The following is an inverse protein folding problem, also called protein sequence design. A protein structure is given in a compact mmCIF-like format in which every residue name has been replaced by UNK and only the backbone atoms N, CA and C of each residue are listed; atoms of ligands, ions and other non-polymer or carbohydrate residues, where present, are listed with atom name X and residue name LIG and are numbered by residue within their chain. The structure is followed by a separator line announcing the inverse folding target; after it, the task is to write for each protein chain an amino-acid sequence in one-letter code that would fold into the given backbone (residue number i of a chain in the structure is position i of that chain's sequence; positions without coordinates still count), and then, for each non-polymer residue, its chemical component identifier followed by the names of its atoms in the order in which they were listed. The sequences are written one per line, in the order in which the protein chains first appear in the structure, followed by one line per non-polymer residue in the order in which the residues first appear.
data_IF_070145243915
#
_entry.id   IF_070145243915
#
_cell.length_a   1.000
_cell.length_b   1.000
_cell.length_c   1.000
_cell.angle_alpha   90.00
_cell.angle_beta   90.00
_cell.angle_gamma   90.00
#
_symmetry.space_group_name_H-M   'P 1'
#
loop_
_entity.id
_entity.type
_entity.pdbx_description
1 polymer ?
#
# COMPACT_ATOMS: atom_id res chain seq x y z
N UNK A 1 34.03 7.97 22.78
CA UNK A 1 32.69 8.43 22.26
C UNK A 1 31.96 7.93 20.93
N UNK A 2 31.09 7.14 20.85
CA UNK A 2 31.01 6.42 19.69
C UNK A 2 29.66 7.16 19.17
N UNK A 3 30.23 8.65 18.12
CA UNK A 3 29.66 9.09 17.47
C UNK A 3 29.33 8.63 16.14
N UNK A 4 28.83 7.44 15.90
CA UNK A 4 28.81 6.37 14.59
C UNK A 4 27.01 6.40 13.95
N UNK A 5 26.72 6.72 13.17
CA UNK A 5 25.33 6.74 12.36
C UNK A 5 24.52 5.44 12.91
N UNK A 6 23.48 5.32 13.85
CA UNK A 6 22.24 4.97 14.16
C UNK A 6 22.62 3.15 12.89
N UNK A 7 22.69 2.33 14.02
CA UNK A 7 22.87 1.14 13.35
C UNK A 7 21.34 0.79 12.64
N UNK A 8 21.32 -0.44 12.28
CA UNK A 8 19.46 -1.11 11.74
C UNK A 8 19.36 -1.59 13.76
N UNK A 9 20.04 -2.53 14.03
CA UNK A 9 19.65 -2.37 15.35
C UNK A 9 19.58 -1.23 16.34
N UNK A 10 20.23 -0.42 16.42
CA UNK A 10 19.92 0.90 17.76
C UNK A 10 18.71 1.58 16.85
N UNK A 11 18.13 1.50 15.76
CA UNK A 11 16.89 1.97 14.83
C UNK A 11 15.63 0.99 15.77
N UNK A 12 15.68 -0.08 15.63
CA UNK A 12 15.05 -1.46 16.81
C UNK A 12 14.62 -1.44 17.55
N UNK A 13 15.70 -1.36 18.86
CA UNK A 13 15.48 -1.10 20.17
C UNK A 13 14.66 0.62 20.06
N UNK A 14 15.04 1.71 19.71
CA UNK A 14 14.07 2.83 19.27
C UNK A 14 12.63 2.46 19.46
N UNK A 15 12.27 1.45 18.51
CA UNK A 15 10.79 1.35 18.10
C UNK A 15 10.54 0.21 18.83
N UNK A 16 10.90 -0.93 19.79
CA UNK A 16 10.88 -1.33 20.69
C UNK A 16 10.55 -0.62 21.98
N UNK A 17 11.55 0.32 22.24
CA UNK A 17 11.24 1.35 23.88
C UNK A 17 10.02 2.65 23.72
N UNK A 18 9.83 2.80 22.49
CA UNK A 18 9.11 4.09 22.15
C UNK A 18 6.83 2.85 22.30
N UNK A 19 7.35 1.55 22.03
CA UNK A 19 6.28 0.48 21.86
C UNK A 19 5.90 0.67 23.38
N UNK A 20 6.64 0.61 24.03
CA UNK A 20 6.79 -0.01 25.21
C UNK A 20 6.25 1.06 26.28
N UNK A 21 6.29 2.42 25.45
CA UNK A 21 6.16 4.04 26.36
C UNK A 21 7.18 4.16 27.21
N UNK A 22 8.70 3.96 26.71
CA UNK A 22 9.68 4.68 27.16
C UNK A 22 10.20 6.00 26.80
N UNK A 23 10.56 6.60 27.89
CA UNK A 23 10.96 8.43 27.83
C UNK A 23 12.15 8.17 26.53
N UNK A 24 12.48 9.32 26.01
CA UNK A 24 13.53 9.49 24.70
C UNK A 24 14.99 9.07 25.47
N UNK A 25 14.89 9.61 26.63
CA UNK A 25 16.22 9.62 27.72
C UNK A 25 16.74 8.15 28.19
N UNK A 26 15.86 7.50 28.54
CA UNK A 26 15.69 5.60 29.00
C UNK A 26 15.92 4.85 27.62
N UNK A 27 15.26 5.60 26.56
CA UNK A 27 16.16 4.60 24.96
C UNK A 27 17.60 5.15 24.99
N UNK A 28 17.67 6.14 25.23
CA UNK A 28 19.24 6.69 25.01
C UNK A 28 20.26 6.10 25.75
N UNK A 29 20.12 6.24 26.97
CA UNK A 29 20.66 4.96 27.75
C UNK A 29 20.88 3.74 27.37
N UNK A 30 19.90 2.93 27.12
CA UNK A 30 20.08 1.78 26.79
C UNK A 30 20.54 1.73 25.47
N UNK A 31 21.23 2.34 24.68
CA UNK A 31 21.83 2.50 23.04
C UNK A 31 23.31 2.80 23.57
N UNK A 32 23.96 3.86 24.50
CA UNK A 32 25.23 4.61 24.75
C UNK A 32 24.77 5.21 23.76
N UNK A 33 23.83 6.47 23.52
CA UNK A 33 23.50 7.29 22.74
C UNK A 33 23.36 8.58 23.47
N UNK A 34 23.88 9.79 22.79
CA UNK A 34 22.94 10.96 23.55
C UNK A 34 21.30 11.37 23.34
N UNK A 35 20.57 11.53 24.33
CA UNK A 35 19.44 11.99 23.72
C UNK A 35 19.02 12.44 22.53
N UNK A 36 19.50 13.36 22.37
CA UNK A 36 19.40 14.06 21.29
C UNK A 36 19.75 13.21 19.80
N UNK A 37 20.54 13.14 19.67
CA UNK A 37 20.38 11.55 18.70
C UNK A 37 18.99 10.95 18.38
N UNK A 38 18.61 10.15 19.54
CA UNK A 38 17.45 9.44 19.87
C UNK A 38 16.45 10.66 19.32
N UNK A 39 15.94 11.86 19.18
CA UNK A 39 14.83 12.68 19.41
C UNK A 39 15.03 13.36 18.39
N UNK A 40 16.17 13.60 17.26
CA UNK A 40 16.35 13.59 16.09
C UNK A 40 16.19 12.77 15.19
N UNK A 41 16.18 11.38 15.39
CA UNK A 41 16.14 9.83 15.04
C UNK A 41 14.78 10.03 14.61
N UNK A 42 13.77 9.99 15.52
CA UNK A 42 12.62 9.90 16.03
C UNK A 42 11.39 11.27 15.06
N UNK A 43 12.01 12.35 15.49
CA UNK A 43 11.44 13.67 15.03
C UNK A 43 11.37 13.18 13.60
N UNK A 44 13.07 12.85 12.67
CA UNK A 44 12.96 12.79 11.13
C UNK A 44 12.11 11.77 10.43
N UNK A 45 11.81 10.56 11.31
CA UNK A 45 11.50 9.45 10.83
C UNK A 45 9.85 9.59 11.39
N UNK A 46 8.94 10.57 11.60
CA UNK A 46 7.45 9.98 11.59
C UNK A 46 7.05 10.28 12.91
N UNK A 47 8.20 11.19 13.98
CA UNK A 47 7.36 11.23 15.51
C UNK A 47 7.34 9.83 16.13
N UNK A 48 7.21 9.96 17.54
CA UNK A 48 7.00 8.72 18.33
C UNK A 48 5.99 8.21 18.02
N UNK A 49 4.56 8.45 17.53
CA UNK A 49 3.06 7.63 17.05
C UNK A 49 3.61 7.15 16.33
N UNK A 50 4.47 7.36 14.98
CA UNK A 50 4.57 6.97 13.70
C UNK A 50 6.29 6.04 13.48
N UNK A 51 6.84 5.92 14.51
CA UNK A 51 8.49 5.91 14.14
C UNK A 51 8.33 4.31 14.03
N UNK A 52 9.17 4.21 12.85
CA UNK A 52 9.18 2.50 12.22
C UNK A 52 10.74 2.32 11.74
N UNK A 53 11.51 1.45 12.86
CA UNK A 53 13.13 1.16 12.48
C UNK A 53 13.54 0.74 11.24
N UNK A 54 12.58 -0.13 10.06
CA UNK A 54 13.15 0.01 9.06
C UNK A 54 13.20 0.62 8.19
N UNK A 55 11.90 1.68 8.53
CA UNK A 55 11.59 2.84 7.55
C UNK A 55 12.69 3.94 7.28
N UNK A 56 13.22 4.07 9.22
CA UNK A 56 14.18 4.99 9.54
C UNK A 56 15.17 4.27 8.88
N UNK A 57 15.97 3.01 8.70
CA UNK A 57 17.09 2.38 8.06
C UNK A 57 17.26 2.96 6.62
N UNK A 58 16.18 2.59 5.97
CA UNK A 58 16.22 2.19 4.53
C UNK A 58 16.21 3.93 4.35
N UNK A 59 15.84 5.05 4.85
CA UNK A 59 15.49 6.64 4.51
C UNK A 59 16.70 6.99 4.80
N UNK A 60 17.84 6.41 5.61
CA UNK A 60 18.94 6.94 5.73
C UNK A 60 20.01 6.57 4.67
N UNK A 61 19.64 5.19 4.01
CA UNK A 61 20.66 4.97 3.07
C UNK A 61 19.99 5.43 1.47
N UNK A 62 18.93 5.85 1.35
CA UNK A 62 18.47 6.60 0.55
C UNK A 62 19.11 7.72 0.20
N UNK A 63 19.27 8.64 1.52
CA UNK A 63 19.81 9.96 1.72
C UNK A 63 21.21 9.71 0.95
N UNK A 64 21.97 9.21 1.80
CA UNK A 64 23.41 8.59 1.67
C UNK A 64 23.68 8.39 0.41
N UNK A 65 23.08 7.72 -0.36
CA UNK A 65 23.07 7.90 -2.20
C UNK A 65 22.47 8.98 -3.07
N UNK A 66 21.95 9.66 -2.57
CA UNK A 66 21.64 11.01 -3.38
C UNK A 66 22.78 11.64 -2.93
N UNK A 67 23.79 11.88 -2.04
CA UNK A 67 24.71 13.26 -1.72
C UNK A 67 25.62 12.47 -2.56
N UNK A 68 26.14 11.07 -3.21
CA UNK A 68 27.48 10.98 -3.59
C UNK A 68 27.16 10.66 -5.15
N UNK A 69 26.51 11.44 -5.80
CA UNK A 69 25.98 12.19 -7.35
C UNK A 69 26.14 13.53 -7.74
N UNK A 70 27.94 13.66 -8.56
CA UNK A 70 28.10 14.68 -8.70
C UNK A 70 27.61 15.29 -9.04
N UNK A 71 27.33 17.53 -8.45
CA UNK A 71 26.69 18.21 -9.30
C UNK A 71 26.81 18.62 -11.01
N UNK A 72 26.13 18.37 -11.89
CA UNK A 72 25.87 17.96 -13.52
C UNK A 72 26.60 19.87 -13.92
N UNK A 73 27.04 20.71 -14.31
CA UNK A 73 27.15 21.76 -14.88
C UNK A 73 25.85 22.36 -16.14
N UNK A 74 25.81 23.69 -15.11
CA UNK A 74 24.89 24.44 -15.58
C UNK A 74 25.48 24.72 -17.38
N UNK A 75 24.70 24.40 -18.37
CA UNK A 75 25.20 24.71 -19.58
C UNK A 75 24.63 26.11 -20.41
N UNK A 76 25.11 27.08 -20.66
CA UNK A 76 24.90 28.16 -21.02
C UNK A 76 24.72 27.93 -22.68
N UNK A 77 24.03 28.70 -23.23
CA UNK A 77 23.52 28.99 -24.56
C UNK A 77 24.41 29.73 -25.39
N UNK A 78 24.84 29.66 -26.29
CA UNK A 78 25.34 30.46 -27.18
C UNK A 78 26.73 30.05 -28.71
N UNK A 79 25.77 29.75 -30.14
CA UNK A 79 26.15 30.69 -30.98
C UNK A 79 27.85 29.54 -31.88
N UNK A 80 27.24 28.93 -33.30
CA UNK A 80 28.59 29.36 -34.29
C UNK A 80 29.74 28.65 -34.45
N UNK A 81 29.33 28.09 -35.45
CA UNK A 81 30.65 27.28 -35.77
C UNK A 81 31.63 28.15 -36.94
N UNK A 82 32.18 27.36 -37.77
CA UNK A 82 32.77 26.20 -38.67
C UNK A 82 34.39 26.26 -38.52
N UNK A 83 35.02 24.86 -38.92
CA UNK A 83 36.09 25.35 -40.04
C UNK A 83 37.23 23.78 -39.47
N UNK A 84 37.43 22.79 -40.39
CA UNK A 84 38.45 22.54 -41.14
C UNK A 84 39.18 20.68 -40.62
N UNK A 85 39.37 20.41 -41.28
CA UNK A 85 40.33 19.20 -41.59
C UNK A 85 40.50 17.84 -41.26
N UNK A 86 39.59 16.72 -41.91
CA UNK A 86 40.55 15.89 -42.62
C UNK A 86 41.81 15.28 -41.91
N UNK A 87 41.89 14.27 -41.43
CA UNK A 87 42.70 13.16 -41.11
C UNK A 87 42.13 11.49 -41.44
N UNK A 88 42.54 10.95 -42.53
CA UNK A 88 42.09 9.82 -42.90
C UNK A 88 43.48 8.86 -41.85
N UNK A 89 42.90 7.72 -41.80
CA UNK A 89 43.66 6.38 -40.89
C UNK A 89 42.77 5.54 -40.75
N UNK A 90 43.12 4.30 -41.45
CA UNK A 90 42.66 2.79 -41.33
C UNK A 90 41.77 2.01 -40.30
N UNK A 91 40.75 1.15 -41.34
CA UNK A 91 40.26 0.05 -41.26
C UNK A 91 40.71 -1.19 -40.16
N UNK A 92 40.20 -1.43 -39.27
CA UNK A 92 40.28 -2.64 -39.54
C UNK A 92 39.19 -3.47 -38.75
N UNK A 93 38.00 -3.94 -39.90
CA UNK A 93 37.20 -4.65 -39.86
C UNK A 93 37.19 -5.89 -38.74
N UNK A 94 36.56 -6.15 -37.70
CA UNK A 94 36.15 -7.77 -37.21
C UNK A 94 34.91 -7.25 -36.01
N UNK A 95 33.70 -7.03 -37.03
CA UNK A 95 32.39 -7.78 -37.02
C UNK A 95 32.32 -8.26 -35.51
N UNK A 96 31.36 -7.71 -34.42
CA UNK A 96 31.07 -8.19 -33.59
C UNK A 96 29.73 -7.64 -32.88
N UNK A 97 29.14 -7.48 -34.22
CA UNK A 97 27.87 -6.26 -33.90
C UNK A 97 26.51 -7.42 -33.46
N UNK A 98 26.33 -8.31 -32.30
CA UNK A 98 25.45 -8.82 -31.77
C UNK A 98 24.18 -7.90 -32.05
N UNK A 99 23.03 -8.19 -33.17
CA UNK A 99 21.52 -7.55 -33.57
C UNK A 99 20.47 -7.97 -32.60
N UNK A 100 20.87 -7.84 -31.21
CA UNK A 100 19.64 -8.04 -30.70
C UNK A 100 19.42 -8.20 -29.06
N UNK A 101 20.63 -7.52 -28.34
CA UNK A 101 20.68 -7.18 -27.06
C UNK A 101 20.06 -5.83 -26.68
N UNK A 102 19.10 -5.72 -26.67
CA UNK A 102 18.26 -4.10 -26.68
C UNK A 102 18.73 -4.24 -24.81
N UNK A 103 19.55 -3.21 -24.47
CA UNK A 103 20.16 -3.07 -23.27
C UNK A 103 19.00 -2.91 -22.46
N UNK A 104 18.44 -3.95 -21.54
CA UNK A 104 17.72 -3.83 -20.52
C UNK A 104 18.16 -2.62 -19.51
N UNK A 105 17.24 -1.70 -19.47
CA UNK A 105 17.58 -0.54 -18.76
C UNK A 105 16.98 -0.65 -17.20
N UNK A 106 17.73 -1.59 -16.52
CA UNK A 106 17.11 -1.60 -15.02
C UNK A 106 17.25 -0.80 -14.09
N UNK A 107 16.29 -0.80 -13.51
CA UNK A 107 16.07 0.31 -12.66
C UNK A 107 16.30 0.15 -11.12
N UNK A 108 16.37 0.69 -10.16
CA UNK A 108 16.31 0.93 -8.52
C UNK A 108 16.41 -0.61 -8.05
N UNK A 109 15.87 -1.28 -8.77
CA UNK A 109 16.00 -3.04 -7.93
C UNK A 109 16.03 -3.90 -8.90
N UNK A 110 16.70 -3.59 -10.08
CA UNK A 110 17.05 -4.49 -11.07
C UNK A 110 15.53 -5.05 -12.01
N UNK A 111 14.75 -4.22 -12.06
CA UNK A 111 13.53 -5.10 -13.03
C UNK A 111 13.36 -3.47 -14.25
N UNK A 112 13.47 -4.43 -15.20
CA UNK A 112 13.23 -3.68 -16.70
C UNK A 112 12.33 -2.33 -16.64
N UNK A 113 13.26 -1.47 -16.95
CA UNK A 113 12.21 -0.02 -16.66
C UNK A 113 10.96 0.33 -17.85
N UNK A 114 11.23 -0.16 -18.95
CA UNK A 114 10.49 -0.48 -19.86
C UNK A 114 9.69 -0.90 -19.61
N UNK A 115 9.46 -2.25 -19.18
CA UNK A 115 8.50 -3.19 -19.05
C UNK A 115 7.36 -2.92 -17.19
N UNK A 116 7.78 -2.20 -16.52
CA UNK A 116 7.36 -1.26 -15.49
C UNK A 116 5.98 -0.18 -16.12
N UNK A 117 6.92 0.67 -16.86
CA UNK A 117 6.35 1.42 -17.92
C UNK A 117 4.43 0.93 -18.88
N UNK A 118 5.16 0.01 -19.57
CA UNK A 118 4.14 -0.71 -20.52
C UNK A 118 2.60 -1.72 -19.39
N UNK A 119 3.70 -1.74 -18.10
CA UNK A 119 2.79 -2.42 -17.45
C UNK A 119 1.57 -1.43 -16.67
N UNK A 120 1.99 -0.36 -16.36
CA UNK A 120 1.35 1.31 -16.15
C UNK A 120 0.61 1.51 -16.91
N UNK A 121 0.92 1.51 -18.00
CA UNK A 121 0.02 2.02 -19.30
C UNK A 121 -1.55 0.46 -19.24
N UNK A 122 -0.83 -0.29 -19.53
CA UNK A 122 -1.97 -1.46 -19.57
C UNK A 122 -2.74 -1.68 -18.43
N UNK A 123 -2.37 -1.21 -16.68
CA UNK A 123 -2.99 -0.80 -15.88
C UNK A 123 -3.91 0.33 -16.20
N UNK A 124 -3.56 1.40 -16.60
CA UNK A 124 -4.60 2.73 -17.16
C UNK A 124 -5.63 1.79 -17.81
N UNK A 125 -5.56 1.13 -19.16
CA UNK A 125 -5.78 1.14 -19.88
C UNK A 125 -7.54 0.08 -19.21
N UNK A 126 -7.09 -0.85 -18.34
CA UNK A 126 -8.39 -1.32 -17.78
C UNK A 126 -9.09 -0.66 -16.35
N UNK A 127 -8.59 0.64 -16.20
CA UNK A 127 -9.17 1.65 -15.45
C UNK A 127 -9.98 2.12 -16.33
N UNK A 128 -9.86 2.36 -17.28
CA UNK A 128 -10.70 3.02 -18.49
C UNK A 128 -11.60 2.60 -18.73
N UNK A 129 -11.39 1.15 -18.85
CA UNK A 129 -12.68 0.16 -19.05
C UNK A 129 -13.37 0.20 -18.06
N UNK A 130 -13.11 0.11 -16.78
CA UNK A 130 -13.50 0.42 -15.67
C UNK A 130 -14.37 1.83 -15.60
N UNK A 131 -14.53 2.88 -16.28
CA UNK A 131 -15.33 4.27 -16.51
C UNK A 131 -14.35 5.16 -15.71
N UNK A 132 -12.82 5.19 -15.70
CA UNK A 132 -12.30 6.37 -15.46
C UNK A 132 -11.56 7.29 -16.73
N UNK A 133 -11.97 8.12 -16.45
CA UNK A 133 -11.47 9.26 -17.76
C UNK A 133 -9.84 8.62 -17.48
N UNK A 134 -9.38 8.77 -19.12
CA UNK A 134 -7.97 8.17 -19.51
C UNK A 134 -6.68 8.85 -19.24
N UNK A 135 -7.16 10.24 -18.71
CA UNK A 135 -5.90 10.85 -17.55
C UNK A 135 -5.51 10.35 -16.16
N UNK A 136 -7.08 10.44 -15.73
CA UNK A 136 -7.31 10.41 -14.33
C UNK A 136 -6.87 8.70 -14.20
N UNK A 137 -6.67 7.83 -14.68
CA UNK A 137 -6.34 6.35 -14.71
C UNK A 137 -4.85 6.21 -15.20
N UNK A 138 -4.21 7.32 -15.49
CA UNK A 138 -2.66 7.13 -16.03
C UNK A 138 -1.80 7.64 -14.88
N UNK A 139 -2.62 9.15 -14.55
CA UNK A 139 -2.42 9.41 -13.10
C UNK A 139 -2.11 8.41 -12.10
N UNK A 140 -3.10 7.56 -11.79
CA UNK A 140 -3.50 6.48 -10.70
C UNK A 140 -2.61 5.50 -10.82
N UNK A 141 -2.54 5.45 -12.40
CA UNK A 141 -1.77 4.00 -12.66
C UNK A 141 -0.10 4.43 -12.12
N UNK A 142 0.09 5.83 -12.52
CA UNK A 142 1.71 5.97 -12.33
C UNK A 142 2.32 6.51 -10.89
N UNK A 143 1.01 6.51 -9.82
CA UNK A 143 0.76 6.46 -8.34
C UNK A 143 1.23 5.09 -7.79
N UNK A 144 0.59 4.52 -8.44
CA UNK A 144 0.30 3.00 -8.16
C UNK A 144 1.69 2.24 -8.45
N UNK A 145 2.89 2.74 -9.43
CA UNK A 145 3.61 1.92 -9.48
C UNK A 145 5.54 2.40 -9.18
N UNK A 146 5.08 3.88 -8.68
CA UNK A 146 5.96 4.96 -8.11
C UNK A 146 6.63 3.61 -6.86
N UNK A 147 7.84 4.11 -7.04
CA UNK A 147 8.96 3.49 -6.07
C UNK A 147 8.94 4.38 -4.45
N UNK A 148 8.39 5.58 -4.74
CA UNK A 148 8.87 6.94 -4.60
C UNK A 148 7.93 7.19 -3.25
N UNK A 149 6.71 6.32 -3.56
CA UNK A 149 5.34 6.21 -2.24
C UNK A 149 4.49 7.51 -2.57
N UNK A 150 5.09 8.60 -3.57
CA UNK A 150 4.31 9.98 -3.84
C UNK A 150 5.20 10.32 -4.84
N UNK A 151 4.51 11.35 -5.60
CA UNK A 151 4.58 12.17 -6.64
C UNK A 151 4.47 13.10 -6.55
N UNK A 152 5.28 14.18 -7.10
CA UNK A 152 4.80 15.47 -6.93
C UNK A 152 4.19 16.08 -8.70
N UNK A 153 3.28 17.16 -8.49
CA UNK A 153 3.18 17.38 -9.56
C UNK A 153 4.11 17.61 -11.24
N UNK A 154 5.42 18.10 -10.45
CA UNK A 154 6.25 17.96 -11.63
C UNK A 154 6.85 16.40 -12.54
N UNK A 155 6.78 15.89 -11.43
CA UNK A 155 6.92 14.40 -11.60
C UNK A 155 5.73 13.94 -12.45
N UNK A 156 4.95 13.77 -12.48
CA UNK A 156 3.69 13.15 -13.05
C UNK A 156 3.61 14.10 -14.43
N UNK A 157 4.18 15.45 -14.46
CA UNK A 157 3.81 16.26 -16.02
C UNK A 157 5.14 15.72 -16.61
N UNK A 158 6.24 15.16 -15.92
CA UNK A 158 7.71 14.32 -16.53
C UNK A 158 7.41 13.38 -17.51
N UNK A 159 6.50 12.40 -16.92
CA UNK A 159 6.44 11.05 -16.63
C UNK A 159 5.98 10.62 -17.85
N UNK A 160 4.55 11.16 -17.47
CA UNK A 160 3.32 11.29 -18.84
C UNK A 160 3.24 11.75 -19.62
N UNK A 161 4.55 12.76 -19.79
CA UNK A 161 4.47 13.78 -21.33
C UNK A 161 3.49 14.66 -21.08
N UNK A 162 2.33 15.50 -20.41
CA UNK A 162 1.35 16.12 -20.53
C UNK A 162 1.32 16.95 -19.88
N UNK A 163 0.39 18.31 -20.35
CA UNK A 163 0.74 19.59 -19.50
C UNK A 163 0.27 19.47 -17.90
N UNK A 164 0.56 20.23 -17.78
CA UNK A 164 0.48 21.00 -16.05
C UNK A 164 -0.69 21.03 -15.50
N UNK A 165 -1.84 21.78 -16.41
CA UNK A 165 -3.26 21.62 -16.35
C UNK A 165 -4.00 20.19 -16.44
N UNK A 166 -3.53 19.72 -17.33
CA UNK A 166 -4.33 17.80 -17.77
C UNK A 166 -4.10 17.15 -15.74
N UNK A 167 -2.54 17.67 -15.35
CA UNK A 167 -2.49 16.65 -14.06
C UNK A 167 -3.25 17.42 -13.03
N UNK A 168 -3.26 18.79 -12.84
CA UNK A 168 -4.07 19.42 -12.42
C UNK A 168 -5.71 18.58 -11.93
N UNK A 169 -6.27 18.82 -13.01
CA UNK A 169 -7.52 18.40 -13.35
C UNK A 169 -7.84 17.23 -13.00
N UNK A 170 -6.60 16.09 -13.82
CA UNK A 170 -6.42 14.53 -13.18
C UNK A 170 -6.85 14.70 -11.22
N UNK A 171 -5.86 15.21 -10.73
CA UNK A 171 -5.56 14.86 -9.50
C UNK A 171 -6.94 15.79 -8.54
N UNK A 172 -7.20 16.83 -9.45
CA UNK A 172 -8.97 17.69 -8.53
C UNK A 172 -9.73 16.70 -8.55
N UNK A 173 -10.53 15.53 -9.79
CA UNK A 173 -10.60 14.32 -9.82
C UNK A 173 -10.72 13.62 -8.63
N UNK A 174 -9.38 12.94 -8.60
CA UNK A 174 -8.65 12.00 -7.81
C UNK A 174 -9.22 12.82 -6.15
N UNK A 175 -8.64 13.60 -5.78
CA UNK A 175 -9.29 14.27 -4.42
C UNK A 175 -10.66 14.10 -4.51
N UNK A 176 -11.39 14.65 -5.53
CA UNK A 176 -12.72 14.87 -5.16
C UNK A 176 -13.61 13.16 -4.86
N UNK A 177 -12.97 12.25 -5.38
CA UNK A 177 -13.38 10.75 -5.48
C UNK A 177 -12.62 10.27 -4.09
N UNK A 178 -11.74 10.91 -3.18
CA UNK A 178 -11.17 10.80 -2.14
C UNK A 178 -9.77 9.61 -2.51
N UNK A 179 -9.47 9.59 -3.58
CA UNK A 179 -8.27 8.16 -4.32
C UNK A 179 -7.21 9.07 -3.79
N UNK A 180 -7.03 9.75 -3.46
CA UNK A 180 -5.22 9.85 -3.28
C UNK A 180 -5.59 11.26 -2.44
N UNK A 181 -4.29 11.88 -1.48
CA UNK A 181 -4.02 12.70 -0.49
C UNK A 181 -2.81 13.67 -1.08
N UNK A 182 -3.02 14.83 -0.43
CA UNK A 182 -2.36 15.91 -1.60
C UNK A 182 -1.54 16.47 0.43
N UNK A 183 -0.73 16.32 0.36
CA UNK A 183 -0.05 16.57 1.34
C UNK A 183 0.99 17.83 1.10
N UNK A 184 1.89 18.57 2.26
CA UNK A 184 2.81 19.59 1.87
C UNK A 184 3.54 19.35 2.82
N UNK A 185 4.59 18.73 2.74
CA UNK A 185 5.57 18.72 3.78
C UNK A 185 6.68 20.30 4.56
N UNK A 186 6.06 19.98 5.83
CA UNK A 186 6.81 21.53 6.76
C UNK A 186 7.94 22.45 5.73
N UNK A 187 8.24 23.02 5.32
CA UNK A 187 9.23 23.84 4.66
C UNK A 187 9.58 23.85 3.07
N UNK A 188 9.06 22.96 2.78
CA UNK A 188 8.70 22.87 1.29
C UNK A 188 7.74 23.50 0.21
N UNK A 189 7.94 23.92 -0.92
CA UNK A 189 7.19 24.87 -1.51
C UNK A 189 6.00 23.52 -2.26
N UNK A 190 6.65 22.51 -2.37
CA UNK A 190 6.13 21.72 -3.38
C UNK A 190 4.71 20.33 -2.92
N UNK A 191 3.77 20.58 -3.49
CA UNK A 191 2.73 19.58 -3.03
C UNK A 191 3.23 17.63 -4.14
N UNK A 192 2.92 17.09 -3.31
CA UNK A 192 2.80 15.25 -3.16
C UNK A 192 1.86 14.46 -3.30
N UNK A 193 1.32 13.78 -3.73
CA UNK A 193 0.39 13.04 -4.03
C UNK A 193 0.90 12.14 -3.38
N UNK A 194 -0.35 11.02 -2.57
CA UNK A 194 0.31 9.97 -1.85
C UNK A 194 -1.11 8.56 -2.21
N UNK A 195 -0.94 7.82 -2.43
CA UNK A 195 -2.12 6.74 -2.14
C UNK A 195 -2.15 6.08 -0.98
N UNK A 196 -2.89 6.70 -0.15
CA UNK A 196 -2.38 5.64 1.18
C UNK A 196 -2.79 4.21 1.00
N UNK A 197 -3.14 3.14 2.28
CA UNK A 197 -2.86 1.76 1.97
C UNK A 197 -4.34 1.47 2.23
N UNK A 198 -5.19 2.81 2.56
CA UNK A 198 -6.83 3.12 2.68
C UNK A 198 -7.66 3.37 1.76
N UNK A 199 -6.88 4.04 0.40
CA UNK A 199 -7.58 5.02 -0.46
C UNK A 199 -8.40 3.88 -1.24
N UNK A 200 -8.57 2.60 -1.24
CA UNK A 200 -9.41 1.55 -1.76
C UNK A 200 -10.88 1.45 -1.25
N UNK A 201 -10.56 1.24 0.27
CA UNK A 201 -11.74 1.43 1.46
C UNK A 201 -12.62 2.58 1.66
N UNK A 202 -11.67 4.13 0.95
CA UNK A 202 -12.66 5.00 1.04
C UNK A 202 -13.38 5.54 0.02
N UNK A 203 -12.67 5.36 -1.43
CA UNK A 203 -13.17 5.03 -2.59
C UNK A 203 -14.60 4.40 -2.62
N UNK A 204 -14.54 3.06 -2.36
CA UNK A 204 -15.26 2.20 -2.22
C UNK A 204 -16.33 2.63 -1.22
N UNK A 205 -16.02 3.28 -0.10
CA UNK A 205 -17.12 3.58 0.72
C UNK A 205 -17.95 4.81 0.28
N UNK A 206 -17.22 6.05 -0.48
CA UNK A 206 -18.09 6.90 -0.87
C UNK A 206 -18.57 6.45 -2.05
N UNK A 207 -18.26 5.25 -2.84
CA UNK A 207 -19.15 4.89 -4.22
C UNK A 207 -20.34 4.06 -3.60
N UNK A 208 -20.16 3.42 -2.43
CA UNK A 208 -21.57 2.54 -1.65
C UNK A 208 -22.36 3.30 -1.37
N UNK A 209 -22.14 4.89 -0.85
CA UNK A 209 -23.22 5.74 -0.44
C UNK A 209 -23.69 6.30 -1.47
N UNK A 210 -22.95 6.58 -2.88
CA UNK A 210 -23.93 7.42 -4.17
C UNK A 210 -25.17 5.58 -4.66
N UNK A 211 -24.78 4.61 -4.60
CA UNK A 211 -25.47 3.59 -4.42
C UNK A 211 -26.47 3.37 -4.39
N UNK A 212 -26.49 3.99 -2.43
CA UNK A 212 -27.20 4.15 -1.28
C UNK A 212 -28.58 5.19 -1.50
N UNK A 213 -28.11 6.15 -2.19
CA UNK A 213 -28.96 7.38 -2.72
C UNK A 213 -29.54 7.33 -4.00
N UNK A 214 -29.15 6.69 -4.76
CA UNK A 214 -29.81 5.39 -6.06
C UNK A 214 -30.55 4.66 -5.72
N UNK A 215 -31.03 4.08 -4.76
CA UNK A 215 -31.59 2.89 -3.98
C UNK A 215 -32.97 3.60 -3.66
N UNK A 216 -32.97 4.49 -2.67
CA UNK A 216 -33.51 5.69 -1.71
C UNK A 216 -34.78 6.04 -2.97
N UNK A 217 -33.65 6.84 -3.85
CA UNK A 217 -34.47 7.72 -5.13
C UNK A 217 -35.31 6.91 -5.92
N UNK A 218 -35.00 5.48 -6.30
CA UNK A 218 -35.41 4.66 -6.71
C UNK A 218 -36.84 3.65 -6.00
N UNK A 219 -36.86 3.30 -4.67
CA UNK A 219 -38.08 3.14 -3.99
C UNK A 219 -38.79 4.25 -3.42
N UNK A 220 -38.40 5.07 -3.58
CA UNK A 220 -39.66 6.67 -3.45
C UNK A 220 -40.14 6.82 -4.71
N UNK A 221 -39.78 6.56 -6.17
CA UNK A 221 -40.35 6.45 -7.76
C UNK A 221 -40.87 5.24 -7.51
N UNK A 222 -40.85 4.27 -6.89
CA UNK A 222 -41.36 3.32 -6.93
C UNK A 222 -43.49 3.24 -6.12
N UNK A 223 -42.95 3.45 -5.14
CA UNK A 223 -43.96 3.75 -4.23
C UNK A 223 -45.04 5.54 -5.10
N UNK A 224 -44.60 6.03 -5.56
CA UNK A 224 -45.04 6.97 -6.39
C UNK A 224 -45.86 6.70 -7.91
N UNK A 225 -45.24 6.01 -8.23
CA UNK A 225 -45.74 5.04 -9.79
C UNK A 225 -46.50 3.92 -9.76
N UNK A 226 -46.67 3.98 -8.21
CA UNK A 226 -47.04 2.14 -7.53
C UNK A 226 -46.68 0.67 -8.02
N UNK A 227 -46.56 -0.24 -7.33
CA UNK A 227 -45.87 -1.25 -7.64
C UNK A 227 -46.26 -1.86 -8.64
N UNK A 228 -47.39 -2.21 -9.08
CA UNK A 228 -48.35 -2.64 -9.78
C UNK A 228 -48.59 -2.07 -11.45
N UNK A 229 -47.75 -1.08 -11.77
CA UNK A 229 -47.64 -0.57 -12.61
C UNK A 229 -46.29 -0.82 -13.41
N UNK A 230 -45.70 -0.70 -14.35
CA UNK A 230 -44.27 -1.30 -15.51
C UNK A 230 -43.80 -0.58 -15.12
N UNK A 231 -43.68 1.22 -14.84
CA UNK A 231 -42.60 1.87 -14.10
C UNK A 231 -42.38 1.97 -12.58
N UNK A 232 -43.55 1.35 -11.80
CA UNK A 232 -42.97 1.35 -10.35
C UNK A 232 -42.24 -0.27 -10.61
N UNK A 233 -42.79 -1.11 -11.18
CA UNK A 233 -41.72 -2.70 -10.77
C UNK A 233 -40.51 -2.46 -11.67
N UNK A 234 -40.06 -1.68 -12.47
CA UNK A 234 -38.75 -1.50 -13.02
C UNK A 234 -38.07 -0.55 -11.53
N UNK A 235 -38.63 0.58 -11.21
CA UNK A 235 -37.86 1.39 -10.08
C UNK A 235 -37.45 0.32 -8.99
N UNK A 236 -38.67 -0.68 -8.10
CA UNK A 236 -38.79 -1.25 -7.65
C UNK A 236 -36.81 -2.37 -7.57
N UNK A 237 -37.09 -3.15 -9.17
CA UNK A 237 -36.25 -3.73 -8.93
C UNK A 237 -34.73 -3.07 -8.93
N UNK A 238 -34.66 -2.20 -9.50
CA UNK A 238 -33.36 -1.09 -9.71
C UNK A 238 -33.37 -0.56 -7.65
N UNK A 239 -34.39 -0.43 -6.97
CA UNK A 239 -33.69 0.26 -5.73
C UNK A 239 -33.56 -1.24 -4.63
N UNK A 240 -34.04 -2.25 -5.33
CA UNK A 240 -33.40 -3.49 -4.03
C UNK A 240 -32.22 -3.98 -4.90
N UNK A 241 -31.76 -3.86 -6.15
CA UNK A 241 -30.49 -3.83 -6.68
C UNK A 241 -29.67 -2.86 -6.10
N UNK A 242 -29.52 -1.84 -6.19
CA UNK A 242 -28.88 -1.13 -5.54
C UNK A 242 -28.61 -1.03 -4.09
N UNK A 243 -29.26 -1.36 -3.35
CA UNK A 243 -29.86 -1.26 -2.10
C UNK A 243 -28.67 -2.80 -1.36
N UNK A 244 -28.99 -3.79 -1.85
CA UNK A 244 -28.31 -4.89 -1.56
C UNK A 244 -26.22 -4.33 -2.38
N UNK A 245 -26.31 -3.89 -3.19
CA UNK A 245 -25.18 -3.56 -4.10
C UNK A 245 -24.13 -2.59 -2.93
N UNK A 246 -24.99 -1.26 -2.64
CA UNK A 246 -24.77 -0.16 -1.61
C UNK A 246 -24.35 -1.30 -0.12
N UNK A 247 -24.96 -2.42 0.36
CA UNK A 247 -24.88 -2.65 1.87
C UNK A 247 -23.65 -3.71 1.69
N UNK A 248 -23.48 -4.48 0.29
CA UNK A 248 -22.04 -5.19 0.13
C UNK A 248 -20.94 -4.61 -0.08
N UNK A 249 -21.36 -3.45 -0.60
CA UNK A 249 -20.28 -2.11 -0.52
C UNK A 249 -19.66 -1.58 0.77
N UNK A 250 -20.41 -1.46 1.51
CA UNK A 250 -20.32 -0.83 2.69
C UNK A 250 -19.65 -1.43 3.84
N UNK A 251 -19.30 -2.89 3.23
CA UNK A 251 -18.63 -4.39 3.64
C UNK A 251 -19.59 -5.31 3.85
N UNK A 252 -20.76 -5.04 3.75
CA UNK A 252 -21.62 -6.14 3.93
C UNK A 252 -21.50 -7.11 4.87
N UNK A 253 -22.28 -8.22 5.48
CA UNK A 253 -21.59 -9.10 5.99
C UNK A 253 -19.95 -9.34 6.06
N UNK A 254 -19.43 -9.20 5.38
CA UNK A 254 -18.03 -9.42 5.08
C UNK A 254 -16.78 -8.39 5.52
N UNK A 255 -17.00 -7.08 5.94
CA UNK A 255 -15.96 -6.17 6.81
C UNK A 255 -16.12 -6.55 8.56
N UNK A 256 -17.90 -6.47 8.73
CA UNK A 256 -18.06 -6.97 9.74
C UNK A 256 -17.65 -8.38 10.25
N UNK A 257 -17.81 -9.38 9.12
CA UNK A 257 -17.16 -10.63 9.55
C UNK A 257 -15.56 -10.56 9.21
N UNK A 258 -15.08 -9.43 8.58
CA UNK A 258 -13.62 -9.60 8.91
C UNK A 258 -12.88 -8.85 10.17
N UNK A 259 -13.69 -7.77 10.43
CA UNK A 259 -13.43 -7.26 12.11
C UNK A 259 -13.56 -8.60 13.48
N UNK A 260 -14.80 -9.21 12.99
CA UNK A 260 -14.53 -10.40 13.86
C UNK A 260 -14.05 -11.65 13.41
N UNK A 261 -13.23 -11.81 12.04
CA UNK A 261 -12.38 -12.89 12.07
C UNK A 261 -11.09 -13.07 12.66
N UNK A 262 -11.13 -11.11 12.60
CA UNK A 262 -9.99 -11.17 13.11
C UNK A 262 -10.10 -10.79 15.06
N UNK A 263 -11.03 -10.32 15.37
CA UNK A 263 -11.22 -11.00 16.98
C UNK A 263 -10.87 -12.33 17.19
N UNK A 264 -11.58 -13.04 16.00
CA UNK A 264 -12.19 -14.91 16.80
C UNK A 264 -9.76 -15.01 17.05
N UNK A 265 -9.37 -14.81 15.42
CA UNK A 265 -8.14 -14.66 14.94
C UNK A 265 -7.26 -14.75 16.36
N UNK A 266 -7.21 -13.43 16.98
CA UNK A 266 -6.39 -12.75 18.37
C UNK A 266 -6.98 -13.66 19.29
N UNK A 267 -8.00 -14.10 19.40
CA UNK A 267 -8.50 -14.95 20.52
C UNK A 267 -7.97 -16.17 20.66
N UNK A 268 -7.79 -16.67 19.19
CA UNK A 268 -7.05 -18.14 19.16
C UNK A 268 -5.38 -18.23 19.42
N UNK A 269 -4.80 -16.65 18.93
CA UNK A 269 -3.78 -16.91 18.84
C UNK A 269 -3.24 -16.56 20.72
N UNK A 270 -4.31 -15.63 21.37
CA UNK A 270 -4.13 -15.21 22.78
C UNK A 270 -4.09 -16.87 23.54
N UNK A 271 -4.98 -17.90 23.02
CA UNK A 271 -5.34 -19.10 24.07
C UNK A 271 -4.21 -19.94 23.65
N UNK A 272 -3.41 -19.88 22.09
CA UNK A 272 -2.28 -20.72 22.19
C UNK A 272 -2.47 -21.76 21.79
N UNK A 273 -3.84 -22.72 22.08
CA UNK A 273 -4.41 -23.84 22.04
C UNK A 273 -5.36 -24.05 21.13
N UNK A 274 -6.08 -25.35 20.76
CA UNK A 274 -7.13 -25.59 20.51
C UNK A 274 -8.40 -24.94 20.54
N UNK A 275 -9.18 -23.90 20.07
CA UNK A 275 -10.68 -24.12 20.67
C UNK A 275 -11.73 -24.22 19.94
N UNK A 276 -12.46 -24.66 20.56
CA UNK A 276 -14.16 -25.67 20.03
C UNK A 276 -14.78 -23.88 19.62
N UNK A 277 -15.61 -23.65 18.85
CA UNK A 277 -16.49 -22.49 18.66
C UNK A 277 -17.07 -22.23 19.76
N UNK A 278 -17.92 -23.19 20.65
CA UNK A 278 -19.15 -23.07 21.65
C UNK A 278 -17.90 -22.58 22.39
N UNK A 279 -16.44 -22.75 22.88
CA UNK A 279 -15.90 -21.98 23.92
C UNK A 279 -15.31 -20.47 23.56
N UNK A 280 -15.15 -20.67 21.84
CA UNK A 280 -15.12 -18.94 21.18
C UNK A 280 -15.83 -18.26 21.92
N UNK A 281 -17.23 -18.69 21.77
CA UNK A 281 -18.34 -17.86 21.73
C UNK A 281 -18.92 -17.57 23.50
N UNK A 282 -18.55 -18.79 24.39
CA UNK A 282 -18.67 -18.59 25.48
C UNK A 282 -17.02 -16.69 26.21
N UNK A 283 -15.89 -17.54 25.30
CA UNK A 283 -15.26 -16.34 25.65
C UNK A 283 -15.68 -15.10 25.36
N UNK A 284 -15.39 -14.81 23.95
CA UNK A 284 -16.48 -13.90 23.38
C UNK A 284 -17.58 -12.74 24.02
N UNK A 285 -18.58 -13.95 24.80
CA UNK A 285 -19.72 -13.53 24.81
C UNK A 285 -20.70 -13.37 23.52
N UNK A 286 -19.98 -13.63 22.95
CA UNK A 286 -20.69 -13.73 21.24
C UNK A 286 -21.64 -15.08 20.87
N UNK A 287 -23.04 -14.56 20.29
CA UNK A 287 -23.68 -15.74 20.07
C UNK A 287 -23.17 -16.25 19.29
N UNK A 288 -23.78 -18.05 19.10
CA UNK A 288 -23.25 -19.10 18.32
C UNK A 288 -22.86 -18.60 17.56
N UNK A 289 -24.05 -18.24 16.04
CA UNK A 289 -24.21 -17.92 14.58
C UNK A 289 -22.83 -16.79 14.23
N UNK A 290 -22.74 -15.86 14.80
CA UNK A 290 -21.98 -14.83 14.99
C UNK A 290 -20.83 -15.49 14.96
N UNK A 291 -19.92 -16.50 15.45
CA UNK A 291 -18.74 -16.72 16.05
C UNK A 291 -18.62 -18.24 14.67
N UNK A 292 -19.93 -18.69 14.41
CA UNK A 292 -19.57 -19.38 12.87
C UNK A 292 -19.03 -18.91 11.66
N UNK A 293 -20.01 -17.89 11.20
CA UNK A 293 -19.74 -16.69 10.23
C UNK A 293 -18.74 -15.95 10.13
N UNK A 294 -17.86 -15.69 11.22
CA UNK A 294 -16.57 -14.94 11.47
C UNK A 294 -15.46 -16.46 11.44
N UNK A 295 -15.32 -17.66 11.98
CA UNK A 295 -14.42 -18.57 11.36
C UNK A 295 -14.87 -19.29 9.96
N UNK A 296 -15.79 -18.77 9.27
CA UNK A 296 -16.42 -19.15 7.52
C UNK A 296 -15.20 -18.12 6.78
N UNK A 297 -15.71 -17.14 7.34
CA UNK A 297 -14.87 -15.70 6.87
C UNK A 297 -13.21 -15.69 7.24
N UNK A 298 -12.93 -16.10 8.16
CA UNK A 298 -11.29 -16.03 8.24
C UNK A 298 -10.53 -17.73 7.37
N UNK A 299 -11.31 -18.50 7.03
CA UNK A 299 -11.22 -19.33 6.19
C UNK A 299 -11.39 -19.04 5.04
N UNK A 300 -11.93 -18.69 4.29
CA UNK A 300 -12.78 -18.19 3.03
C UNK A 300 -11.84 -17.51 2.59
N UNK A 301 -11.84 -15.60 3.62
CA UNK A 301 -10.78 -14.69 2.95
C UNK A 301 -9.20 -14.48 3.54
N UNK A 302 -8.40 -15.40 3.19
CA UNK A 302 -6.70 -15.30 3.42
C UNK A 302 -6.17 -14.15 3.38
N UNK A 303 -6.58 -13.01 2.33
CA UNK A 303 -6.44 -12.10 2.05
C UNK A 303 -6.56 -11.03 2.99
N UNK A 304 -7.29 -10.98 3.92
CA UNK A 304 -7.38 -10.06 5.22
C UNK A 304 -7.22 -10.21 6.65
N UNK A 305 -6.39 -11.50 6.61
CA UNK A 305 -5.91 -12.22 7.74
C UNK A 305 -4.78 -12.82 8.10
N UNK A 306 -3.75 -11.59 7.20
CA UNK A 306 -2.10 -11.68 6.96
C UNK A 306 -1.90 -11.11 7.95
N UNK A 307 -0.59 -11.66 8.52
CA UNK A 307 0.12 -12.99 8.54
C UNK A 307 -0.22 -13.94 8.49
N UNK A 308 -1.54 -14.26 8.99
CA UNK A 308 -1.88 -16.00 9.64
C UNK A 308 -3.06 -16.67 8.89
N UNK A 309 -3.36 -17.65 9.13
CA UNK A 309 -4.91 -18.24 8.55
C UNK A 309 -5.24 -19.12 9.88
N UNK A 310 -6.77 -19.50 9.55
CA UNK A 310 -7.58 -20.22 10.59
C UNK A 310 -6.86 -21.59 10.33
N UNK A 311 -6.57 -23.18 10.98
CA UNK A 311 -6.35 -24.37 10.86
C UNK A 311 -7.45 -24.97 11.59
N UNK A 312 -8.26 -25.26 10.54
CA UNK A 312 -9.49 -26.31 11.49
C UNK A 312 -8.92 -27.77 11.73
N UNK A 313 -9.28 -28.38 12.32
CA UNK A 313 -8.66 -30.46 12.83
C UNK A 313 -10.03 -30.70 12.82
N UNK A 314 -9.96 -31.67 12.29
CA UNK A 314 -11.03 -33.25 12.37
C UNK A 314 -11.67 -33.09 13.49
N UNK A 315 -11.10 -32.76 14.76
CA UNK A 315 -11.85 -32.89 15.88
C UNK A 315 -12.28 -31.54 16.36
N UNK A 316 -12.87 -30.89 15.46
CA UNK A 316 -13.94 -29.52 15.29
C UNK A 316 -13.52 -28.29 16.24
N UNK A 317 -11.93 -28.66 16.63
CA UNK A 317 -11.29 -27.42 17.01
C UNK A 317 -10.60 -26.42 15.86
N UNK A 318 -10.45 -25.39 16.31
CA UNK A 318 -9.46 -23.90 15.45
C UNK A 318 -8.57 -24.06 16.35
N UNK A 319 -7.09 -23.73 15.79
CA UNK A 319 -5.77 -22.73 15.57
C UNK A 319 -5.30 -21.98 14.87
N UNK A 320 -4.55 -21.10 14.83
CA UNK A 320 -3.80 -20.36 14.01
C UNK A 320 -2.14 -20.84 13.72
N UNK A 321 -2.06 -20.46 12.29
CA UNK A 321 -0.80 -21.15 11.78
C UNK A 321 -0.34 -19.77 10.78
N UNK A 322 1.05 -19.78 10.76
CA UNK A 322 1.50 -18.21 9.94
C UNK A 322 0.75 -19.46 8.44
N UNK A 323 0.76 -18.21 7.30
CA UNK A 323 0.37 -18.55 6.12
C UNK A 323 1.84 -19.07 5.61
N UNK A 324 1.14 -20.16 4.83
CA UNK A 324 2.41 -21.28 3.73
C UNK A 324 3.45 -20.84 3.35
N UNK A 325 3.25 -19.30 2.72
CA UNK A 325 4.10 -18.76 1.99
C UNK A 325 4.86 -17.59 2.69
N UNK A 326 4.52 -17.26 3.88
CA UNK A 326 5.66 -16.21 4.63
C UNK A 326 6.54 -16.18 5.17
N UNK A 327 7.33 -17.65 5.47
CA UNK A 327 8.48 -18.48 6.24
C UNK A 327 8.35 -19.33 4.95
N UNK A 328 9.94 -19.66 4.30
CA UNK A 328 10.63 -20.75 3.95
C UNK A 328 10.52 -21.82 4.98
N UNK A 329 10.67 -22.71 3.85
CA UNK A 329 10.72 -24.17 5.13
C UNK A 329 12.08 -24.51 6.16
N UNK A 330 12.90 -23.60 5.46
CA UNK A 330 14.37 -23.05 6.19
C UNK A 330 14.06 -22.59 7.43
N UNK A 331 13.55 -21.45 7.61
CA UNK A 331 13.08 -20.19 8.72
C UNK A 331 12.34 -20.91 9.35
N UNK A 332 11.08 -21.93 9.26
CA UNK A 332 10.24 -22.57 10.08
C UNK A 332 10.81 -23.52 10.92
N UNK A 333 11.93 -24.33 10.31
CA UNK A 333 12.57 -25.42 10.69
C UNK A 333 13.44 -24.52 11.71
N UNK A 334 13.98 -23.74 11.43
CA UNK A 334 15.35 -23.01 12.61
C UNK A 334 14.23 -22.26 13.82
N UNK A 335 13.07 -22.13 13.46
CA UNK A 335 12.32 -21.39 14.38
C UNK A 335 11.95 -22.10 14.95
N UNK A 336 11.95 -23.54 14.78
CA UNK A 336 10.83 -24.56 15.78
C UNK A 336 12.12 -25.50 16.55
N UNK A 337 13.46 -25.58 16.18
CA UNK A 337 14.20 -25.56 16.79
C UNK A 337 14.77 -25.08 18.02
N UNK A 338 14.10 -23.90 18.07
CA UNK A 338 14.48 -22.87 19.25
C UNK A 338 13.32 -22.84 20.17
N UNK A 339 12.39 -23.66 19.95
CA UNK A 339 10.92 -23.47 20.50
C UNK A 339 11.43 -24.15 22.01
N UNK A 340 11.36 -23.55 23.10
CA UNK A 340 11.62 -24.16 24.82
C UNK A 340 10.19 -25.47 24.66
N UNK A 341 11.18 -26.49 25.03
CA UNK A 341 10.50 -27.81 25.14
C UNK A 341 9.73 -27.26 26.26
N UNK A 342 8.20 -27.77 26.49
CA UNK A 342 7.33 -27.31 27.58
C UNK A 342 7.56 -28.11 28.38
N UNK A 343 7.62 -27.42 29.85
CA UNK A 343 7.90 -28.00 30.58
C UNK A 343 6.68 -28.25 31.49
#
# INVERSE_FOLDING_TARGET
MPGGRLRHQDRQTIAAGLAEGLGYAEIARQLDRPTSTISREIARNGGPAGYRADHAHYATESRARRSRRPPGEVLDHAGAGPGRQRVEADEADEDGRDPGRQRVELDEYGRDAVAVREYAERFAELMVEAGLPRMVARVLASLYTTDSRSLTAAELVRQLRVSPASISKAIAYLEKVEMIERRRETGQRHEYYVIEDDVWLRAWMTSARTNADWAEAAQYGAKLFGLETPAGSRLDKMGVFFAQLSDDMNGGPTAIAADDAMTVLAALIHAGTPLTAPQLSTALTWPRPRVDDALQAAETYAYFTDPVVINHHPDDTYTVIAKPLRLTATQRKALTAHAPTAV
#
